data_IF_080145183968
#
_entry.id   IF_080145183968
#
_cell.length_a   1.000
_cell.length_b   1.000
_cell.length_c   1.000
_cell.angle_alpha   90.00
_cell.angle_beta   90.00
_cell.angle_gamma   90.00
#
_symmetry.space_group_name_H-M   'P 1'
#
loop_
_entity.id
_entity.type
_entity.pdbx_description
1 polymer ?
#
# COMPACT_ATOMS: atom_id res chain seq x y z
N UNK A 1 -36.61 -16.21 -3.42
CA UNK A 1 -36.28 -16.77 -2.18
C UNK A 1 -34.61 -16.11 -2.28
N UNK A 2 -34.05 -17.15 -2.91
CA UNK A 2 -32.99 -16.66 -3.10
C UNK A 2 -32.11 -15.81 -3.40
N UNK A 3 -32.85 -14.77 -3.83
CA UNK A 3 -32.22 -13.47 -4.31
C UNK A 3 -32.48 -12.73 -2.77
N UNK A 4 -33.15 -12.64 -2.06
CA UNK A 4 -33.22 -12.32 -0.62
C UNK A 4 -32.22 -12.36 0.18
N UNK A 5 -31.45 -13.68 0.13
CA UNK A 5 -30.42 -13.93 0.82
C UNK A 5 -28.79 -13.38 0.61
N UNK A 6 -28.98 -13.49 -0.40
CA UNK A 6 -27.76 -13.07 -1.81
C UNK A 6 -27.67 -11.57 -0.64
N UNK A 7 -28.58 -10.66 -1.02
CA UNK A 7 -28.64 -9.31 -0.54
C UNK A 7 -28.42 -8.91 1.05
N UNK A 8 -28.89 -9.83 2.11
CA UNK A 8 -28.69 -9.75 3.16
C UNK A 8 -27.08 -9.87 3.26
N UNK A 9 -26.57 -11.30 3.05
CA UNK A 9 -24.62 -11.46 2.98
C UNK A 9 -23.69 -10.29 2.05
N UNK A 10 -24.11 -9.86 1.16
CA UNK A 10 -23.51 -9.01 0.49
C UNK A 10 -23.65 -7.46 1.41
N UNK A 11 -24.60 -7.38 2.18
CA UNK A 11 -24.93 -6.09 3.46
C UNK A 11 -24.08 -6.19 4.71
N UNK A 12 -24.00 -7.25 4.86
CA UNK A 12 -23.28 -7.78 6.20
C UNK A 12 -22.07 -8.06 5.74
N UNK A 13 -21.35 -8.57 4.80
CA UNK A 13 -19.89 -7.76 4.45
C UNK A 13 -19.85 -6.61 4.52
N UNK A 14 -20.44 -5.81 3.56
CA UNK A 14 -20.32 -4.30 3.74
C UNK A 14 -20.15 -3.96 4.90
N UNK A 15 -20.87 -4.25 5.74
CA UNK A 15 -21.14 -3.25 7.08
C UNK A 15 -20.16 -3.81 7.93
N UNK A 16 -19.65 -5.30 7.82
CA UNK A 16 -18.47 -5.40 8.45
C UNK A 16 -17.40 -4.71 8.35
N UNK A 17 -16.93 -4.87 6.48
CA UNK A 17 -16.17 -3.94 5.99
C UNK A 17 -16.03 -2.41 6.46
N UNK A 18 -17.24 -1.59 6.69
CA UNK A 18 -16.96 -0.39 7.55
C UNK A 18 -16.81 -0.42 9.15
N UNK A 19 -16.88 -1.44 9.74
CA UNK A 19 -16.95 -1.43 10.91
C UNK A 19 -15.40 -1.91 11.17
N UNK A 20 -15.08 -2.60 10.32
CA UNK A 20 -13.38 -3.22 10.63
C UNK A 20 -12.70 -1.44 10.35
N UNK A 21 -13.07 -0.96 9.20
CA UNK A 21 -12.47 0.43 8.39
C UNK A 21 -11.95 1.34 9.89
N UNK A 22 -13.50 1.58 10.43
CA UNK A 22 -13.56 2.48 11.46
C UNK A 22 -12.72 1.42 12.90
N UNK A 23 -12.42 0.81 12.96
CA UNK A 23 -11.43 0.51 14.04
C UNK A 23 -10.27 0.36 13.37
N UNK A 24 -9.89 0.49 12.18
CA UNK A 24 -8.72 0.85 11.73
C UNK A 24 -8.36 1.91 12.23
N UNK A 25 -8.90 3.00 11.78
CA UNK A 25 -8.84 4.49 11.69
C UNK A 25 -8.62 4.73 13.25
N UNK A 26 -9.93 4.41 14.10
CA UNK A 26 -9.38 4.56 15.77
C UNK A 26 -8.57 3.94 16.37
N UNK A 27 -8.05 2.95 15.53
CA UNK A 27 -6.58 2.27 16.17
C UNK A 27 -5.35 3.22 15.99
N UNK A 28 -5.58 3.99 14.56
CA UNK A 28 -4.31 4.47 14.20
C UNK A 28 -4.11 6.32 15.09
N UNK A 29 -5.19 6.35 15.70
CA UNK A 29 -5.29 7.56 16.00
C UNK A 29 -4.81 7.51 17.63
N UNK A 30 -5.34 6.33 18.34
CA UNK A 30 -4.70 6.21 19.56
C UNK A 30 -3.35 5.66 19.75
N UNK A 31 -3.05 5.20 18.85
CA UNK A 31 -1.45 4.92 18.53
C UNK A 31 -0.68 6.07 18.08
N UNK A 32 0.09 6.02 19.51
CA UNK A 32 1.42 7.58 19.25
C UNK A 32 2.27 7.16 17.68
N UNK A 33 1.90 7.88 16.74
CA UNK A 33 3.05 8.03 15.62
C UNK A 33 4.09 8.24 15.85
N UNK A 34 4.44 8.19 16.59
CA UNK A 34 5.87 8.45 16.60
C UNK A 34 6.60 7.27 17.17
N UNK A 35 6.05 6.55 17.41
CA UNK A 35 6.67 5.11 17.69
C UNK A 35 6.64 3.94 16.46
N UNK A 36 6.03 4.71 16.07
CA UNK A 36 5.73 3.52 14.24
C UNK A 36 6.72 4.32 12.78
N UNK A 37 6.85 5.48 13.24
CA UNK A 37 7.81 5.68 12.57
C UNK A 37 9.37 5.21 12.14
N UNK A 38 9.54 4.50 13.70
CA UNK A 38 10.63 3.46 13.58
C UNK A 38 10.43 1.85 12.63
N UNK A 39 8.91 1.62 12.28
CA UNK A 39 8.46 0.69 11.77
C UNK A 39 8.11 0.63 10.15
N UNK A 40 8.69 1.65 10.11
CA UNK A 40 8.37 1.94 8.41
C UNK A 40 9.12 0.84 7.60
N UNK A 41 9.97 -0.28 7.82
CA UNK A 41 10.80 -0.89 7.34
C UNK A 41 9.29 -2.19 7.47
N UNK A 42 8.70 -2.28 8.15
CA UNK A 42 7.96 -3.73 8.44
C UNK A 42 6.56 -3.13 7.42
N UNK A 43 5.95 -1.76 7.79
CA UNK A 43 5.26 -1.55 6.25
C UNK A 43 5.55 -1.38 4.84
N UNK A 44 6.81 -1.02 5.00
CA UNK A 44 6.85 -1.54 3.86
C UNK A 44 7.28 -2.93 3.02
N UNK A 45 8.04 -3.46 3.87
CA UNK A 45 7.91 -5.03 3.36
C UNK A 45 6.31 -5.87 3.33
N UNK A 46 5.51 -5.36 4.52
CA UNK A 46 3.96 -5.85 4.51
C UNK A 46 3.61 -5.50 3.11
N UNK A 47 3.68 -3.84 2.93
CA UNK A 47 3.28 -3.30 1.37
C UNK A 47 3.76 -4.65 0.24
N UNK A 48 4.99 -4.75 -0.13
CA UNK A 48 5.54 -5.71 -0.60
C UNK A 48 5.03 -6.99 -0.72
N UNK A 49 5.28 -7.96 0.34
CA UNK A 49 4.85 -9.03 0.52
C UNK A 49 3.10 -9.39 -0.30
N UNK A 50 2.29 -8.65 0.46
CA UNK A 50 0.75 -8.06 -0.28
C UNK A 50 0.96 -8.44 -1.92
N UNK A 51 1.59 -7.42 -2.46
CA UNK A 51 1.72 -7.89 -3.61
C UNK A 51 2.54 -8.81 -4.44
N UNK A 52 3.36 -9.65 -3.81
CA UNK A 52 4.07 -10.29 -4.25
C UNK A 52 3.21 -11.90 -4.39
N UNK A 53 2.39 -11.93 -3.05
CA UNK A 53 1.07 -12.53 -2.63
C UNK A 53 0.08 -12.54 -3.45
N UNK A 54 -0.39 -11.36 -4.12
CA UNK A 54 -1.38 -11.31 -5.17
C UNK A 54 -0.78 -11.70 -6.83
N UNK A 55 0.56 -11.59 -6.75
CA UNK A 55 0.84 -12.19 -7.85
C UNK A 55 1.29 -13.47 -8.30
N UNK A 56 1.25 -14.67 -7.04
CA UNK A 56 0.80 -15.70 -7.46
C UNK A 56 -0.56 -16.35 -7.14
N UNK A 57 -1.51 -15.60 -5.93
CA UNK A 57 -2.52 -16.03 -5.87
C UNK A 57 -3.67 -15.27 -5.55
N UNK A 58 -3.95 -14.12 -6.28
CA UNK A 58 -4.33 -13.01 -7.06
C UNK A 58 -4.83 -13.63 -7.99
N UNK A 59 -6.59 -12.73 -8.29
CA UNK A 59 -7.15 -13.51 -9.48
C UNK A 59 -7.57 -12.02 -10.33
N UNK A 60 -7.01 -12.35 -11.60
CA UNK A 60 -7.18 -11.25 -12.52
C UNK A 60 -8.87 -10.63 -12.69
N UNK A 61 -9.18 -9.66 -12.79
CA UNK A 61 -10.51 -9.51 -13.40
C UNK A 61 -10.47 -8.36 -13.69
N UNK A 62 -10.90 -8.67 -15.21
CA UNK A 62 -10.91 -7.36 -16.24
C UNK A 62 -9.58 -6.40 -16.51
N UNK A 63 -8.35 -7.63 -16.77
CA UNK A 63 -6.87 -7.08 -16.55
C UNK A 63 -6.35 -6.26 -15.04
N UNK A 64 -7.00 -6.28 -14.26
CA UNK A 64 -6.48 -5.73 -12.97
C UNK A 64 -6.64 -7.03 -11.76
N UNK A 65 -5.44 -6.89 -10.73
CA UNK A 65 -5.53 -8.11 -10.37
C UNK A 65 -5.42 -8.03 -8.88
N UNK A 66 -6.65 -8.70 -8.67
CA UNK A 66 -7.51 -8.61 -7.01
C UNK A 66 -6.73 -9.09 -5.76
N UNK A 67 -6.96 -9.11 -5.19
CA UNK A 67 -6.37 -9.58 -3.86
C UNK A 67 -7.18 -10.22 -3.03
N UNK A 68 -7.31 -11.40 -3.70
CA UNK A 68 -8.58 -12.42 -3.27
C UNK A 68 -8.26 -13.70 -2.01
N UNK A 69 -8.66 -12.86 -0.71
CA UNK A 69 -8.16 -14.06 0.61
C UNK A 69 -9.93 -14.98 0.56
N UNK A 70 -9.87 -15.99 0.38
CA UNK A 70 -10.89 -17.23 0.11
C UNK A 70 -12.04 -16.89 1.26
N UNK A 71 -12.77 -16.24 1.29
CA UNK A 71 -14.16 -16.49 2.63
C UNK A 71 -14.17 -15.04 3.07
N UNK A 72 -13.31 -14.08 3.10
CA UNK A 72 -12.97 -12.81 4.11
C UNK A 72 -12.67 -11.73 3.00
N UNK A 73 -12.16 -11.20 1.98
CA UNK A 73 -12.62 -10.29 1.53
C UNK A 73 -12.03 -10.38 -0.09
N UNK A 74 -12.33 -9.85 -1.11
CA UNK A 74 -11.70 -8.99 -2.68
C UNK A 74 -11.35 -7.53 -2.54
N UNK A 75 -10.34 -7.17 -2.38
CA UNK A 75 -9.88 -5.97 -2.72
C UNK A 75 -9.25 -5.75 -3.72
N UNK A 76 -9.36 -4.40 -4.46
CA UNK A 76 -8.34 -3.76 -4.84
C UNK A 76 -6.83 -3.53 -4.36
N UNK A 77 -5.94 -3.57 -5.35
CA UNK A 77 -4.17 -3.52 -4.90
C UNK A 77 -4.17 -1.92 -4.14
N UNK A 78 -5.02 -1.48 -4.56
CA UNK A 78 -5.51 -0.07 -3.52
C UNK A 78 -4.76 0.23 -2.28
N UNK A 79 -5.43 -1.05 -1.82
CA UNK A 79 -5.06 -1.14 0.38
C UNK A 79 -3.73 -1.15 0.25
N UNK A 80 -2.35 -1.26 -0.87
CA UNK A 80 -0.94 -1.47 -0.41
C UNK A 80 -0.57 -0.04 -0.73
N UNK A 81 -1.57 1.15 -1.38
CA UNK A 81 -1.20 2.55 -1.26
C UNK A 81 -0.68 2.99 0.49
N UNK A 82 -1.42 3.19 1.01
CA UNK A 82 -1.17 3.48 2.29
C UNK A 82 -0.51 2.40 3.10
N UNK A 83 -0.08 1.29 2.87
CA UNK A 83 0.85 0.91 3.63
C UNK A 83 2.44 1.33 3.19
N UNK A 84 2.69 1.59 1.95
CA UNK A 84 3.48 1.92 1.19
C UNK A 84 3.94 3.26 1.45
N UNK A 85 2.95 4.21 1.52
CA UNK A 85 3.16 5.74 2.02
C UNK A 85 3.54 5.87 4.03
N UNK A 86 2.95 4.47 4.55
CA UNK A 86 3.30 4.29 5.88
C UNK A 86 4.58 4.18 6.25
N UNK A 87 5.29 3.03 5.15
CA UNK A 87 6.44 3.04 4.83
C UNK A 87 7.54 4.27 4.54
N UNK A 88 7.17 4.94 3.91
CA UNK A 88 7.72 6.35 3.44
C UNK A 88 8.17 6.85 4.13
N UNK A 89 6.90 6.90 4.94
CA UNK A 89 6.72 8.13 6.27
C UNK A 89 7.87 7.73 7.25
N UNK A 90 8.01 6.89 7.81
CA UNK A 90 8.33 5.97 8.58
C UNK A 90 10.24 6.08 8.19
N UNK A 91 10.37 5.45 6.91
CA UNK A 91 11.88 5.79 6.55
C UNK A 91 12.21 7.39 6.35
N UNK A 92 11.74 7.92 5.93
CA UNK A 92 12.42 9.67 5.51
C UNK A 92 12.20 10.40 7.05
N UNK A 93 11.56 9.67 7.92
CA UNK A 93 11.10 10.60 9.28
C UNK A 93 12.52 10.68 9.81
N UNK A 94 13.38 9.42 9.86
CA UNK A 94 14.49 9.28 10.74
C UNK A 94 15.41 10.86 9.89
N UNK A 95 16.49 11.24 10.88
CA UNK A 95 17.39 12.59 10.47
C UNK A 95 18.15 12.06 9.81
N UNK A 96 18.84 10.77 9.96
CA UNK A 96 20.06 9.97 9.22
C UNK A 96 19.83 9.03 8.48
N UNK A 97 18.64 9.33 7.77
CA UNK A 97 18.30 8.20 6.54
C UNK A 97 19.65 7.96 5.55
N UNK A 98 19.53 6.85 5.52
CA UNK A 98 20.90 6.41 4.36
C UNK A 98 19.78 6.49 3.06
N UNK A 99 20.74 7.09 2.38
CA UNK A 99 20.25 7.59 0.65
C UNK A 99 19.97 5.97 -0.34
N UNK A 100 20.56 4.92 0.11
CA UNK A 100 20.55 3.93 0.21
C UNK A 100 18.84 3.47 0.21
N UNK A 101 18.29 3.42 1.14
CA UNK A 101 16.89 3.08 1.62
C UNK A 101 15.98 3.64 0.92
N UNK A 102 15.95 5.01 0.56
CA UNK A 102 15.40 6.17 -0.17
C UNK A 102 15.47 5.34 -1.59
N UNK A 103 16.48 5.40 -2.00
CA UNK A 103 16.30 4.60 -3.40
C UNK A 103 15.99 3.23 -3.80
N UNK A 104 16.38 2.57 -2.55
CA UNK A 104 15.35 0.95 -2.97
C UNK A 104 13.68 1.20 -2.97
N UNK A 105 13.39 2.00 -1.71
CA UNK A 105 12.04 2.61 -1.55
C UNK A 105 11.23 3.33 -2.72
N UNK A 106 12.02 3.90 -3.87
CA UNK A 106 11.62 4.77 -5.01
C UNK A 106 11.68 3.89 -6.03
N UNK A 107 12.76 2.70 -6.27
CA UNK A 107 13.01 1.85 -7.55
C UNK A 107 11.82 0.87 -7.42
N UNK A 108 11.83 0.41 -6.08
CA UNK A 108 11.17 -1.32 -6.08
C UNK A 108 9.64 -1.32 -6.22
N UNK A 109 9.29 0.21 -5.59
CA UNK A 109 7.39 0.03 -5.23
C UNK A 109 6.81 0.16 -6.74
N UNK A 110 7.52 1.09 -7.32
CA UNK A 110 7.21 1.38 -8.81
C UNK A 110 6.97 -0.24 -9.97
N UNK A 111 7.82 -0.87 -9.50
CA UNK A 111 8.63 -2.27 -10.28
C UNK A 111 7.32 -3.43 -10.06
N UNK A 112 7.55 -3.14 -8.96
CA UNK A 112 6.34 -4.35 -8.10
C UNK A 112 4.73 -3.95 -8.56
N UNK A 113 4.43 -2.55 -8.52
CA UNK A 113 3.09 -1.71 -9.18
C UNK A 113 3.27 -2.26 -10.70
N UNK A 114 4.34 -2.09 -11.14
CA UNK A 114 4.17 -2.26 -12.63
C UNK A 114 3.68 -3.62 -13.43
N UNK A 115 4.69 -4.73 -12.25
CA UNK A 115 4.30 -6.32 -12.52
C UNK A 115 2.82 -6.51 -12.37
N UNK A 116 2.56 -6.33 -11.35
CA UNK A 116 0.69 -6.55 -11.33
C UNK A 116 -0.25 -5.73 -11.74
N UNK A 117 -0.03 -5.29 -13.07
CA UNK A 117 -0.87 -4.66 -14.28
C UNK A 117 -1.52 -3.44 -13.76
N UNK A 118 -1.01 -2.93 -12.64
CA UNK A 118 -1.70 -1.52 -12.33
C UNK A 118 -1.21 -0.73 -12.61
N UNK A 119 -1.29 -0.18 -14.00
CA UNK A 119 -0.79 1.12 -14.03
C UNK A 119 -0.94 2.42 -13.65
N UNK A 120 -2.26 2.51 -12.88
CA UNK A 120 -2.87 3.86 -12.55
C UNK A 120 -2.59 4.04 -10.59
N UNK A 121 -2.37 2.72 -10.28
CA UNK A 121 -1.45 3.07 -8.93
C UNK A 121 -0.47 3.10 -8.88
N UNK A 122 0.67 2.92 -10.18
CA UNK A 122 1.99 2.92 -10.20
C UNK A 122 1.91 4.53 -10.71
N UNK A 123 1.03 5.34 -11.14
CA UNK A 123 1.04 6.38 -11.73
C UNK A 123 0.77 7.58 -10.62
N UNK A 124 -0.46 6.78 -9.59
CA UNK A 124 -0.49 7.76 -8.40
C UNK A 124 0.43 7.44 -7.25
N UNK A 125 1.40 6.79 -7.07
CA UNK A 125 1.99 6.53 -6.01
C UNK A 125 3.37 7.76 -6.52
N UNK A 126 3.67 7.31 -8.01
CA UNK A 126 4.73 8.32 -8.80
C UNK A 126 4.48 9.75 -8.36
N UNK A 127 3.24 10.21 -8.62
CA UNK A 127 2.76 11.75 -8.27
C UNK A 127 3.08 12.14 -6.70
N UNK A 128 2.63 11.23 -6.07
CA UNK A 128 2.85 10.67 -4.96
C UNK A 128 4.35 11.65 -4.24
N UNK A 129 5.11 10.49 -4.31
CA UNK A 129 6.58 10.45 -4.16
C UNK A 129 7.09 12.02 -4.78
N UNK A 130 6.97 12.57 -5.82
CA UNK A 130 7.54 13.51 -6.23
C UNK A 130 6.81 14.62 -5.71
N UNK A 131 5.67 14.85 -5.26
CA UNK A 131 4.89 15.83 -4.26
C UNK A 131 5.24 16.04 -3.02
N UNK A 132 5.55 14.46 -2.34
CA UNK A 132 6.30 14.55 -1.22
C UNK A 132 7.61 15.82 -0.55
N UNK A 133 7.97 16.01 -1.62
CA UNK A 133 8.88 17.67 -0.96
C UNK A 133 10.94 16.29 -0.41
N UNK A 134 10.40 15.77 -1.03
CA UNK A 134 11.84 14.76 -0.70
C UNK A 134 12.83 15.64 -1.32
N UNK A 135 13.76 16.09 -0.36
CA UNK A 135 14.69 17.12 -0.30
C UNK A 135 15.19 17.52 -1.95
N UNK A 136 14.58 18.68 -2.63
CA UNK A 136 14.97 18.31 -4.03
C UNK A 136 16.61 18.31 -4.59
N UNK A 137 17.35 17.94 -3.54
CA UNK A 137 18.62 17.83 -3.46
C UNK A 137 18.95 16.67 -3.83
N UNK A 138 18.74 15.44 -2.66
CA UNK A 138 19.45 14.18 -2.81
C UNK A 138 18.61 13.18 -4.42
N UNK A 139 17.44 13.69 -4.48
CA UNK A 139 16.90 13.21 -5.78
C UNK A 139 17.78 13.41 -6.95
N UNK A 140 18.08 14.77 -7.30
CA UNK A 140 18.54 15.13 -8.15
C UNK A 140 20.31 13.80 -7.83
N UNK A 141 20.66 13.48 -7.01
CA UNK A 141 22.19 12.96 -6.98
C UNK A 141 21.46 11.22 -6.58
N UNK A 142 20.32 11.15 -7.16
CA UNK A 142 20.46 9.59 -7.36
C UNK A 142 20.13 9.63 -8.93
N UNK A 143 19.57 10.47 -9.99
CA UNK A 143 18.99 10.44 -10.99
C UNK A 143 20.00 9.95 -11.95
N UNK A 144 21.57 10.52 -11.95
CA UNK A 144 22.63 10.06 -12.55
C UNK A 144 23.10 8.76 -12.19
N UNK A 145 22.58 7.66 -10.97
CA UNK A 145 23.13 6.50 -11.22
C UNK A 145 22.41 5.42 -11.35
N UNK A 146 21.41 5.57 -12.25
CA UNK A 146 20.35 5.24 -12.81
C UNK A 146 20.45 4.66 -14.39
#
# INVERSE_FOLDING_TARGET
>A
MLMTEETHLSLFQKLASVVAGIGIVVSTLVFDYTKWKKYGWLFFGLGCAFILYTQWFGIVVNGRTYLHIPGVAMSDMIITLPLFLLGWAGLLSNKKVNIYHVSILYVVSPVLFLNTASFVISVIYSVMVWNSHLERKRLLWLVPLI
#
